data_IF_436401265760
#
_entry.id   IF_436401265760
#
_cell.length_a   1.000
_cell.length_b   1.000
_cell.length_c   1.000
_cell.angle_alpha   90.00
_cell.angle_beta   90.00
_cell.angle_gamma   90.00
#
_symmetry.space_group_name_H-M   'P 1'
#
loop_
_entity.id
_entity.type
_entity.pdbx_description
1 polymer ?
#
# COMPACT_ATOMS: atom_id res chain seq x y z
N UNK A 1 -2.37 21.02 -1.13
CA UNK A 1 -2.62 20.10 0.14
C UNK A 1 -1.02 19.65 0.32
N UNK A 2 -0.67 19.26 1.02
CA UNK A 2 0.90 18.30 1.40
C UNK A 2 0.86 17.35 1.74
N UNK A 3 1.18 16.58 1.72
CA UNK A 3 0.76 15.43 2.30
C UNK A 3 2.09 15.33 3.48
N UNK A 4 1.46 14.68 4.57
CA UNK A 4 2.37 14.72 5.59
C UNK A 4 2.41 13.27 6.68
N UNK A 5 4.24 12.95 6.79
CA UNK A 5 4.19 11.68 7.37
C UNK A 5 4.23 11.93 9.19
N UNK A 6 3.77 13.18 9.63
CA UNK A 6 4.29 13.47 10.73
C UNK A 6 3.49 12.07 11.90
N UNK A 7 2.75 11.71 11.60
CA UNK A 7 2.28 10.51 12.45
C UNK A 7 2.78 9.11 12.72
N UNK A 8 3.72 9.09 11.48
CA UNK A 8 4.55 7.79 11.28
C UNK A 8 5.78 7.65 10.71
N UNK A 9 6.62 6.86 11.74
CA UNK A 9 7.20 6.60 11.98
C UNK A 9 8.37 5.07 12.32
N UNK A 10 9.43 4.77 12.40
CA UNK A 10 9.64 3.21 11.88
C UNK A 10 9.58 2.86 10.89
N UNK A 11 9.52 3.41 9.84
CA UNK A 11 9.51 2.68 8.42
C UNK A 11 10.16 2.20 8.39
N UNK A 12 10.12 0.38 7.73
CA UNK A 12 11.51 -0.62 7.22
C UNK A 12 10.99 -1.10 6.47
N UNK A 13 11.61 -2.24 5.71
CA UNK A 13 11.31 -2.97 4.27
C UNK A 13 12.29 -4.03 4.66
N UNK A 14 11.40 -5.04 4.43
CA UNK A 14 11.77 -6.53 4.50
C UNK A 14 12.21 -7.39 2.79
N UNK A 15 13.14 -7.12 2.44
CA UNK A 15 13.52 -7.62 0.77
C UNK A 15 13.22 -8.97 0.26
N UNK A 16 13.27 -9.95 1.84
CA UNK A 16 13.19 -11.21 1.63
C UNK A 16 11.76 -11.56 1.93
N UNK A 17 10.59 -11.04 2.62
CA UNK A 17 9.16 -11.28 3.00
C UNK A 17 8.72 -9.82 2.28
N UNK A 18 8.90 -8.75 1.00
CA UNK A 18 8.48 -8.12 0.57
C UNK A 18 7.62 -7.19 1.18
N UNK A 19 7.88 -7.31 2.42
CA UNK A 19 6.99 -6.31 3.65
C UNK A 19 7.47 -5.39 3.90
N UNK A 20 6.45 -4.01 4.18
CA UNK A 20 6.77 -2.68 4.57
C UNK A 20 6.05 -2.80 5.96
N UNK A 21 6.98 -2.49 7.21
CA UNK A 21 6.64 -2.07 8.62
C UNK A 21 6.71 -0.71 8.88
N UNK A 22 5.71 -0.17 9.52
CA UNK A 22 5.94 1.52 9.76
C UNK A 22 4.77 1.28 11.28
N UNK A 23 5.21 2.36 12.46
CA UNK A 23 4.66 3.00 13.52
C UNK A 23 3.41 3.53 13.31
N UNK A 24 2.52 3.95 13.87
CA UNK A 24 1.86 5.17 13.54
C UNK A 24 1.23 5.64 15.09
N UNK A 25 1.39 6.77 15.61
CA UNK A 25 1.17 7.20 17.26
C UNK A 25 -0.14 7.03 17.36
N UNK A 26 -1.03 7.36 16.00
CA UNK A 26 -2.57 7.30 15.90
C UNK A 26 -3.09 6.75 15.01
N UNK A 27 -4.56 5.17 15.20
CA UNK A 27 -4.50 4.86 13.69
C UNK A 27 -5.82 6.20 13.06
N UNK A 28 -4.52 6.45 11.81
CA UNK A 28 -5.20 7.77 10.65
C UNK A 28 -5.10 7.25 9.06
N UNK A 29 -5.83 7.80 8.46
CA UNK A 29 -5.74 7.30 6.88
C UNK A 29 -4.33 7.57 6.30
N UNK A 30 -4.06 6.59 5.92
CA UNK A 30 -2.46 6.37 5.02
C UNK A 30 -2.91 6.36 3.83
N UNK A 31 -1.36 6.77 2.88
CA UNK A 31 -1.87 5.69 1.31
C UNK A 31 -0.21 4.89 1.40
N UNK A 32 -0.50 4.45 0.36
CA UNK A 32 0.61 3.69 -0.70
C UNK A 32 0.93 4.11 -1.41
N UNK A 33 2.11 5.04 -2.23
CA UNK A 33 2.17 5.38 -3.34
C UNK A 33 3.47 4.07 -3.82
N UNK A 34 2.93 3.94 -5.52
CA UNK A 34 3.81 3.35 -6.22
C UNK A 34 3.91 3.72 -7.27
N UNK A 35 5.08 4.05 -7.86
CA UNK A 35 5.44 4.56 -9.18
C UNK A 35 4.62 4.11 -10.29
N UNK A 36 4.11 4.66 -11.21
CA UNK A 36 3.39 4.20 -12.30
C UNK A 36 4.22 3.18 -13.20
N UNK A 37 3.82 2.35 -13.33
CA UNK A 37 4.84 1.12 -14.39
C UNK A 37 3.79 0.94 -15.43
N UNK A 38 4.81 1.71 -16.56
CA UNK A 38 4.33 2.01 -17.65
C UNK A 38 3.38 0.36 -18.54
N UNK A 39 3.82 -0.87 -17.97
CA UNK A 39 3.84 -1.65 -18.26
C UNK A 39 2.28 -2.34 -17.21
N UNK A 40 1.46 -1.18 -16.81
CA UNK A 40 0.85 -1.88 -15.67
C UNK A 40 -0.55 -0.72 -15.67
N UNK A 41 -1.03 -0.56 -17.11
CA UNK A 41 -2.57 0.40 -16.86
C UNK A 41 -3.34 -0.41 -15.65
N UNK A 42 -3.86 0.12 -14.65
CA UNK A 42 -4.92 0.61 -13.59
C UNK A 42 -5.83 0.24 -14.45
N UNK A 43 -7.09 -1.01 -14.09
CA UNK A 43 -7.99 -1.68 -14.14
C UNK A 43 -9.29 -1.16 -12.98
N UNK A 44 -8.67 -2.05 -11.90
CA UNK A 44 -9.50 -1.85 -10.77
C UNK A 44 -9.09 -2.23 -9.70
N UNK A 45 -9.15 -2.28 -8.49
CA UNK A 45 -8.79 -2.52 -7.05
C UNK A 45 -10.30 -2.71 -6.35
N UNK A 46 -9.41 -4.31 -5.00
CA UNK A 46 -10.69 -4.87 -4.31
C UNK A 46 -9.79 -4.74 -3.30
N UNK A 47 -10.07 -4.32 -1.98
CA UNK A 47 -9.88 -4.46 -0.21
C UNK A 47 -10.94 -5.75 0.24
N UNK A 48 -10.14 -6.67 0.57
CA UNK A 48 -10.82 -7.95 1.10
C UNK A 48 -10.65 -8.33 2.67
N UNK A 49 -11.43 -8.29 3.48
CA UNK A 49 -11.05 -8.82 5.09
C UNK A 49 -10.51 -10.23 4.87
N UNK A 50 -9.59 -10.54 5.97
CA UNK A 50 -9.10 -12.09 5.95
C UNK A 50 -9.08 -12.51 6.87
N UNK A 51 -9.52 -11.44 8.39
CA UNK A 51 -9.42 -11.67 10.08
C UNK A 51 -9.49 -10.79 10.66
N UNK A 52 -9.21 -10.65 11.83
CA UNK A 52 -8.33 -9.66 12.91
C UNK A 52 -7.36 -8.70 12.26
N UNK A 53 -7.26 -7.88 12.09
CA UNK A 53 -6.38 -6.66 11.78
C UNK A 53 -5.46 -7.20 9.76
N UNK A 54 -6.19 -7.87 10.02
CA UNK A 54 -5.88 -8.43 8.28
C UNK A 54 -6.26 -7.88 7.25
N UNK A 55 -6.18 -7.79 5.98
CA UNK A 55 -7.00 -7.90 4.64
C UNK A 55 -6.31 -8.05 3.27
N UNK A 56 -6.76 -8.08 2.10
CA UNK A 56 -5.71 -8.72 0.63
C UNK A 56 -6.37 -7.08 0.01
N UNK A 57 -5.51 -6.17 -0.50
CA UNK A 57 -5.54 -5.43 -1.47
C UNK A 57 -4.99 -6.01 -2.48
N UNK A 58 -5.67 -6.17 -3.45
CA UNK A 58 -5.59 -6.31 -5.46
C UNK A 58 -5.61 -5.94 -5.77
N UNK A 59 -4.59 -5.24 -6.94
CA UNK A 59 -4.78 -4.43 -7.81
C UNK A 59 -5.04 -5.21 -9.08
N UNK A 60 -5.88 -5.11 -10.36
CA UNK A 60 -5.92 -5.11 -11.44
C UNK A 60 -4.90 -4.51 -12.70
N UNK A 61 -4.49 -4.86 -13.14
CA UNK A 61 -3.49 -4.04 -14.42
C UNK A 61 -4.56 -4.93 -15.77
N UNK A 62 -4.70 -4.00 -16.55
CA UNK A 62 -4.90 -3.94 -18.12
C UNK A 62 -3.19 -4.95 -18.62
N UNK A 63 -3.61 -6.10 -19.21
CA UNK A 63 -2.25 -6.38 -19.94
C UNK A 63 -2.52 -5.65 -21.95
N UNK A 64 -1.76 -4.73 -21.55
CA UNK A 64 -1.17 -3.57 -23.00
C UNK A 64 -0.44 -4.90 -23.69
N UNK A 65 -0.84 -5.56 -24.93
CA UNK A 65 -0.19 -6.63 -25.52
C UNK A 65 0.06 -5.15 -26.85
#
# INVERSE_FOLDING_TARGET
>A
QHWRADCISEASYDTETRSIFFKMDTFCAFTLLQESYANMPFQSWELRPLGQDSALFTITGALIE
#
